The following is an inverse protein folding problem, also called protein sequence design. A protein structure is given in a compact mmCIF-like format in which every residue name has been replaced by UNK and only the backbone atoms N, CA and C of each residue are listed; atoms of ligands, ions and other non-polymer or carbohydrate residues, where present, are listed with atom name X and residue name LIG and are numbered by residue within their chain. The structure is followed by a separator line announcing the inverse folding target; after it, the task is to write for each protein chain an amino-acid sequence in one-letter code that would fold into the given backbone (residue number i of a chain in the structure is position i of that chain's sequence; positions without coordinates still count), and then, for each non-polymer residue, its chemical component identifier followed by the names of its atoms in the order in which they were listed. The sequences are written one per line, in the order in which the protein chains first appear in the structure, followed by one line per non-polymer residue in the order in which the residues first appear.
data_IF_283351219736
#
_entry.id   IF_283351219736
#
_cell.length_a   1.000
_cell.length_b   1.000
_cell.length_c   1.000
_cell.angle_alpha   90.00
_cell.angle_beta   90.00
_cell.angle_gamma   90.00
#
_symmetry.space_group_name_H-M   'P 1'
#
loop_
_entity.id
_entity.type
_entity.pdbx_description
1 polymer ?
#
# COMPACT_ATOMS: atom_id res chain seq x y z
N UNK A 1 16.36 -3.27 10.98
CA UNK A 1 16.14 -2.28 9.40
C UNK A 1 16.71 -3.44 8.20
N UNK A 2 15.75 -3.48 7.16
CA UNK A 2 16.64 -4.79 6.48
C UNK A 2 17.09 -3.61 4.94
N UNK A 3 17.93 -4.75 4.34
CA UNK A 3 18.41 -4.09 3.17
C UNK A 3 18.08 -4.67 2.08
N UNK A 4 17.08 -5.88 2.29
CA UNK A 4 15.97 -6.15 1.28
C UNK A 4 15.24 -5.65 0.77
N UNK A 5 14.31 -5.90 -0.34
CA UNK A 5 13.30 -5.28 -1.16
C UNK A 5 12.26 -5.53 0.14
N UNK A 6 11.12 -4.42 0.14
CA UNK A 6 10.19 -4.50 0.79
C UNK A 6 8.71 -4.29 0.42
N UNK A 7 7.88 -5.25 0.58
CA UNK A 7 6.49 -5.23 -0.16
C UNK A 7 5.63 -5.14 1.15
N UNK A 8 4.60 -4.33 0.83
CA UNK A 8 3.66 -3.64 1.67
C UNK A 8 1.92 -3.63 1.15
N UNK A 9 1.23 -4.61 1.55
CA UNK A 9 0.16 -4.88 1.27
C UNK A 9 -1.27 -4.44 2.22
N UNK A 10 -1.19 -3.69 2.05
CA UNK A 10 -2.62 -3.06 3.22
C UNK A 10 -4.08 -3.57 3.01
N UNK A 11 -4.77 -3.81 4.07
CA UNK A 11 -6.29 -4.10 3.83
C UNK A 11 -6.89 -2.43 3.46
N UNK A 12 -8.25 -2.37 3.20
CA UNK A 12 -8.37 -1.32 2.89
C UNK A 12 -9.26 -0.68 4.52
N UNK A 13 -8.63 -0.41 5.32
CA UNK A 13 -8.90 -0.38 6.70
C UNK A 13 -9.02 -1.23 8.19
N UNK A 14 -9.51 -1.46 8.76
CA UNK A 14 -9.49 -2.24 10.20
C UNK A 14 -11.11 -2.33 9.32
N UNK A 15 -11.07 -4.14 9.27
CA UNK A 15 -12.88 -4.89 8.72
C UNK A 15 -13.63 -4.58 10.05
N UNK A 16 -14.90 -4.26 9.37
CA UNK A 16 -15.87 -4.12 10.70
C UNK A 16 -16.78 -5.67 10.20
N UNK A 17 -17.13 -6.69 11.27
CA UNK A 17 -18.51 -7.64 10.63
C UNK A 17 -19.70 -7.21 10.72
N UNK A 18 -20.09 -7.25 9.46
CA UNK A 18 -21.36 -6.85 9.52
C UNK A 18 -22.51 -8.79 8.66
N UNK A 19 -23.23 -8.97 9.66
CA UNK A 19 -23.69 -10.35 9.43
C UNK A 19 -22.69 -11.71 9.14
N UNK A 20 -21.58 -11.36 9.81
CA UNK A 20 -20.71 -12.70 9.82
C UNK A 20 -19.86 -12.45 9.02
N UNK A 21 -19.83 -11.27 7.67
CA UNK A 21 -19.04 -10.70 6.84
C UNK A 21 -17.86 -9.91 6.84
N UNK A 22 -16.85 -9.64 5.98
CA UNK A 22 -15.61 -8.28 6.64
C UNK A 22 -16.47 -7.39 5.66
N UNK A 23 -16.35 -6.59 6.25
CA UNK A 23 -16.42 -5.18 5.74
C UNK A 23 -15.77 -4.05 5.51
N UNK A 24 -15.20 -3.26 4.84
CA UNK A 24 -14.25 -2.44 4.83
C UNK A 24 -14.76 -0.76 4.04
N UNK A 25 -14.79 -0.36 4.93
CA UNK A 25 -15.15 1.30 4.77
C UNK A 25 -14.23 2.29 4.09
N UNK A 26 -12.77 2.16 3.94
CA UNK A 26 -12.02 2.69 3.76
C UNK A 26 -12.32 3.16 2.26
N UNK A 27 -12.26 5.04 2.18
CA UNK A 27 -12.29 5.08 0.41
C UNK A 27 -10.60 4.95 -0.13
N UNK A 28 -10.52 5.49 -1.33
CA UNK A 28 -9.54 5.03 -1.71
C UNK A 28 -8.87 6.33 -1.66
N UNK A 29 -8.99 7.61 -1.25
CA UNK A 29 -8.29 8.71 -0.92
C UNK A 29 -7.71 8.81 0.28
N UNK A 30 -8.68 8.18 1.02
CA UNK A 30 -8.17 8.03 2.90
C UNK A 30 -6.70 6.16 2.45
N UNK A 31 -7.30 5.30 1.93
CA UNK A 31 -6.33 4.43 1.79
C UNK A 31 -4.87 5.26 1.55
N UNK A 32 -5.26 5.89 -0.32
CA UNK A 32 -4.00 6.38 -0.67
C UNK A 32 -3.46 7.41 0.06
N UNK A 33 -3.72 7.92 0.62
CA UNK A 33 -3.00 9.21 1.74
C UNK A 33 -2.28 8.24 2.96
N UNK A 34 -3.07 7.28 3.46
CA UNK A 34 -1.96 6.73 4.45
C UNK A 34 -0.85 5.89 4.11
N UNK A 35 -0.98 4.98 2.86
CA UNK A 35 -0.28 4.26 1.99
C UNK A 35 1.15 5.23 1.64
N UNK A 36 0.87 6.38 1.00
CA UNK A 36 1.91 7.45 0.77
C UNK A 36 3.24 7.19 1.99
N UNK A 37 2.78 7.53 2.84
CA UNK A 37 3.30 7.22 4.39
C UNK A 37 4.43 6.35 4.56
N UNK A 38 4.21 4.94 3.73
CA UNK A 38 4.65 3.55 3.61
C UNK A 38 5.62 3.59 2.54
N UNK A 39 5.40 4.32 1.50
CA UNK A 39 6.39 4.25 0.75
C UNK A 39 7.55 5.59 1.13
N UNK A 40 7.34 6.48 1.76
CA UNK A 40 8.17 7.32 2.29
C UNK A 40 8.67 6.46 3.58
N UNK A 41 8.15 5.29 4.17
CA UNK A 41 9.15 4.70 5.20
C UNK A 41 9.78 3.47 4.34
N UNK A 42 10.03 3.24 3.02
CA UNK A 42 11.01 2.70 2.20
C UNK A 42 10.01 1.40 1.62
N UNK A 43 8.86 1.27 1.78
CA UNK A 43 8.36 0.05 1.09
C UNK A 43 8.71 0.33 -0.58
N UNK A 44 9.08 -1.38 -0.88
CA UNK A 44 9.80 -1.05 -2.54
C UNK A 44 8.22 -1.47 -3.08
N UNK A 45 7.53 -2.16 -3.14
CA UNK A 45 6.51 -2.75 -3.62
C UNK A 45 5.71 -2.19 -2.78
N UNK A 46 4.11 -1.40 -3.48
CA UNK A 46 2.79 -0.97 -2.62
C UNK A 46 1.16 -1.73 -3.61
N UNK A 47 0.77 -2.17 -2.72
CA UNK A 47 -0.71 -2.81 -3.12
C UNK A 47 -1.60 -2.77 -2.50
N UNK A 48 -2.78 -3.71 -2.10
CA UNK A 48 -3.84 -3.70 -1.96
C UNK A 48 -4.37 -5.40 -1.89
N UNK A 49 -4.71 -5.18 -0.21
CA UNK A 49 -5.32 -6.30 0.16
C UNK A 49 -6.63 -6.76 0.27
N UNK A 50 -7.32 -6.76 1.77
CA UNK A 50 -8.74 -7.59 1.71
C UNK A 50 -9.59 -5.66 1.51
N UNK A 51 -10.54 -5.49 0.90
CA UNK A 51 -11.33 -4.50 0.74
C UNK A 51 -10.86 -3.62 -0.02
N UNK A 52 -9.44 -3.73 -1.09
CA UNK A 52 -9.13 -2.75 -1.63
C UNK A 52 -9.62 -3.29 -3.22
N UNK A 53 -9.82 -2.06 -4.07
CA UNK A 53 -10.11 -2.22 -5.49
C UNK A 53 -9.45 -1.38 -6.20
N UNK A 54 -9.94 -1.74 -7.71
CA UNK A 54 -9.10 -0.67 -9.06
C UNK A 54 -9.21 0.04 -8.16
N UNK A 55 -9.88 1.10 -7.78
CA UNK A 55 -10.18 2.49 -7.55
C UNK A 55 -9.13 3.11 -6.49
N UNK A 56 -8.97 1.95 -5.62
CA UNK A 56 -7.75 2.37 -4.39
C UNK A 56 -6.51 2.43 -4.97
N UNK A 57 -6.19 1.06 -5.65
CA UNK A 57 -4.88 1.38 -6.26
C UNK A 57 -4.69 2.51 -7.43
N UNK A 58 -5.87 2.92 -8.11
CA UNK A 58 -5.70 4.20 -9.01
C UNK A 58 -5.27 5.41 -7.94
N UNK A 59 -6.20 5.29 -6.90
CA UNK A 59 -5.98 6.67 -6.01
C UNK A 59 -4.33 6.77 -5.62
N UNK A 60 -3.95 4.99 -5.26
CA UNK A 60 -2.76 4.97 -4.97
C UNK A 60 -1.47 5.30 -5.61
N UNK A 61 -1.83 5.12 -6.93
CA UNK A 61 -0.84 5.59 -7.66
C UNK A 61 -0.80 6.99 -8.37
N UNK A 62 -2.26 7.68 -7.95
CA UNK A 62 -2.03 9.35 -8.34
C UNK A 62 -1.20 9.75 -7.16
N UNK A 63 -1.30 9.28 -5.83
CA UNK A 63 -0.82 10.07 -4.27
C UNK A 63 0.52 9.84 -4.66
N UNK A 64 1.04 8.86 -5.00
CA UNK A 64 2.61 8.42 -4.82
C UNK A 64 3.47 8.20 -6.23
N UNK A 65 4.77 9.57 -6.15
CA UNK A 65 5.98 9.43 -7.11
C UNK A 65 6.48 8.26 -7.14
N UNK A 66 6.58 7.56 -8.46
CA UNK A 66 7.30 6.54 -8.78
C UNK A 66 8.84 6.81 -8.65
N UNK A 67 9.77 5.63 -7.27
CA UNK A 67 10.97 5.95 -6.90
C UNK A 67 11.59 5.03 -7.94
N UNK A 68 12.72 5.34 -8.54
CA UNK A 68 13.24 4.76 -9.30
C UNK A 68 13.77 3.87 -8.46
N UNK A 69 13.55 2.16 -8.67
CA UNK A 69 14.49 1.45 -7.99
C UNK A 69 16.02 1.24 -8.31
N UNK A 70 16.55 1.34 -6.85
CA UNK A 70 17.61 0.90 -6.87
C UNK A 70 17.89 -1.01 -6.93
N UNK A 71 17.92 -1.19 -8.36
CA UNK A 71 18.32 -2.47 -8.18
C UNK A 71 19.85 -2.71 -8.06
N UNK A 72 20.17 -3.38 -7.03
CA UNK A 72 21.72 -3.88 -6.97
C UNK A 72 22.38 -3.02 -6.92
N UNK A 73 22.93 -1.52 -6.69
CA UNK A 73 24.25 -1.85 -6.21
C UNK A 73 25.01 -2.76 -5.44
N UNK A 74 25.61 -3.52 -6.43
CA UNK A 74 26.29 -4.25 -5.71
C UNK A 74 27.27 -4.06 -4.53
N UNK A 75 27.09 -4.94 -3.38
CA UNK A 75 27.95 -4.48 -2.68
C UNK A 75 29.14 -4.95 -2.37
N UNK A 76 29.65 -3.83 -2.96
CA UNK A 76 31.66 -3.64 -3.45
C UNK A 76 32.00 -4.29 -1.89
#
# INVERSE_FOLDING_TARGET
ATRLPVWMKPNAGLPRLVEGQAVYDTTPEAFASACAGLVQAGADFIGGCCGTTPEHIRALCQAIKPRRGTAGEEAG
#
